data_IF_211345213593
#
_entry.id   IF_211345213593
#
_cell.length_a   1.000
_cell.length_b   1.000
_cell.length_c   1.000
_cell.angle_alpha   90.00
_cell.angle_beta   90.00
_cell.angle_gamma   90.00
#
_symmetry.space_group_name_H-M   'P 1'
#
loop_
_entity.id
_entity.type
_entity.pdbx_description
1 polymer ?
#
# COMPACT_ATOMS: atom_id res chain seq x y z
N UNK A 1 -5.73 -22.01 4.75
CA UNK A 1 -3.89 -21.26 4.51
C UNK A 1 -3.31 -21.79 4.00
N UNK A 2 -2.59 -22.74 2.83
CA UNK A 2 -1.15 -23.10 3.22
C UNK A 2 -0.41 -22.34 3.70
N UNK A 3 1.10 -22.59 4.22
CA UNK A 3 1.94 -22.48 4.83
C UNK A 3 2.66 -21.70 3.66
N UNK A 4 2.88 -21.81 2.45
CA UNK A 4 3.15 -21.26 1.17
C UNK A 4 2.53 -19.69 0.79
N UNK A 5 0.92 -19.56 1.63
CA UNK A 5 0.05 -18.10 1.34
C UNK A 5 0.38 -17.54 2.47
N UNK A 6 0.89 -17.86 3.24
CA UNK A 6 0.91 -17.44 4.52
C UNK A 6 2.28 -16.79 4.71
N UNK A 7 3.56 -17.58 4.09
CA UNK A 7 4.73 -16.65 3.87
C UNK A 7 4.68 -15.62 2.71
N UNK A 8 4.05 -15.65 1.37
CA UNK A 8 3.94 -15.26 0.50
C UNK A 8 2.92 -13.42 1.14
N UNK A 9 1.86 -14.28 2.13
CA UNK A 9 1.49 -12.64 2.01
C UNK A 9 2.05 -11.65 3.35
N UNK A 10 3.14 -12.57 3.68
CA UNK A 10 3.85 -11.60 5.01
C UNK A 10 5.36 -11.14 4.07
N UNK A 11 5.56 -11.94 3.07
CA UNK A 11 6.70 -10.81 2.03
C UNK A 11 5.95 -9.95 1.82
N UNK A 12 4.09 -9.51 1.09
CA UNK A 12 4.09 -8.32 0.09
C UNK A 12 3.71 -7.26 1.41
N UNK A 13 3.59 -7.98 2.85
CA UNK A 13 2.97 -6.81 4.15
C UNK A 13 4.70 -6.00 4.25
N UNK A 14 5.42 -7.10 3.98
CA UNK A 14 7.08 -6.36 4.28
C UNK A 14 7.43 -5.80 3.22
N UNK A 15 7.52 -5.65 2.17
CA UNK A 15 7.76 -5.27 0.97
C UNK A 15 6.92 -4.15 0.83
N UNK A 16 5.47 -3.91 1.10
CA UNK A 16 4.98 -2.70 1.38
C UNK A 16 5.14 -1.65 2.55
N UNK A 17 5.37 -2.23 3.54
CA UNK A 17 5.77 -1.16 4.22
C UNK A 17 7.26 -0.60 4.02
N UNK A 18 8.12 -1.83 3.84
CA UNK A 18 9.35 -0.78 3.10
C UNK A 18 9.01 0.42 2.12
N UNK A 19 8.38 -0.19 1.00
CA UNK A 19 7.73 1.21 0.36
C UNK A 19 7.38 2.53 1.03
N UNK A 20 6.48 2.23 1.58
CA UNK A 20 6.09 3.40 2.36
C UNK A 20 6.78 4.29 3.31
N UNK A 21 8.18 3.72 3.36
CA UNK A 21 9.17 4.85 4.04
C UNK A 21 9.96 6.03 3.09
N UNK A 22 9.58 7.00 3.20
CA UNK A 22 9.75 8.68 2.90
C UNK A 22 11.34 8.44 3.87
N UNK A 23 12.49 8.39 3.38
CA UNK A 23 13.90 8.32 3.79
C UNK A 23 14.47 9.68 3.23
N UNK A 24 14.91 10.69 4.43
CA UNK A 24 15.61 11.61 4.71
C UNK A 24 17.22 11.24 5.51
N UNK A 25 18.10 11.30 4.58
CA UNK A 25 19.36 11.22 5.23
C UNK A 25 20.09 12.00 5.96
N UNK A 26 20.41 11.67 7.48
CA UNK A 26 21.23 11.86 9.00
C UNK A 26 20.10 12.63 9.41
N UNK A 27 18.29 12.12 9.00
CA UNK A 27 17.55 13.22 9.75
C UNK A 27 16.36 11.98 10.10
N UNK A 28 16.23 11.20 11.60
CA UNK A 28 15.83 9.95 11.67
C UNK A 28 13.97 11.04 12.03
N UNK A 29 13.60 11.55 12.90
CA UNK A 29 12.84 12.52 13.33
C UNK A 29 12.14 12.86 11.78
N UNK A 30 12.62 13.60 10.62
CA UNK A 30 12.23 14.21 9.45
C UNK A 30 11.48 12.56 8.76
N UNK A 31 12.20 11.83 9.07
CA UNK A 31 12.48 10.76 8.08
C UNK A 31 10.34 9.69 8.90
N UNK A 32 10.90 10.22 9.98
CA UNK A 32 9.81 9.43 10.60
C UNK A 32 8.26 9.71 10.53
N UNK A 33 8.16 11.28 10.29
CA UNK A 33 7.28 12.37 10.23
C UNK A 33 7.01 12.40 8.76
N UNK A 34 7.96 12.39 8.31
CA UNK A 34 7.05 12.32 6.91
C UNK A 34 6.33 11.03 6.16
N UNK A 35 6.88 9.99 6.90
CA UNK A 35 6.90 8.26 6.63
C UNK A 35 4.95 8.40 6.82
N UNK A 36 4.95 9.23 8.50
CA UNK A 36 3.72 9.12 8.98
C UNK A 36 2.56 9.94 7.85
N UNK A 37 3.14 11.13 7.95
CA UNK A 37 1.95 11.98 7.36
C UNK A 37 1.93 11.35 6.00
N UNK A 38 2.51 10.98 5.24
CA UNK A 38 2.17 10.23 3.80
C UNK A 38 1.22 9.01 4.28
N UNK A 39 1.80 7.96 5.36
CA UNK A 39 0.12 7.19 5.83
C UNK A 39 -0.91 7.44 5.64
N UNK A 40 -1.06 8.90 6.45
CA UNK A 40 -2.33 9.70 6.53
C UNK A 40 -3.04 10.15 5.65
N UNK A 41 -2.51 10.21 4.51
CA UNK A 41 -3.19 10.68 3.41
C UNK A 41 -3.12 9.50 2.33
N UNK A 42 -2.58 8.58 2.55
CA UNK A 42 -2.45 7.41 0.94
C UNK A 42 -2.94 6.34 1.46
N UNK A 43 -3.42 6.17 2.78
CA UNK A 43 -4.09 5.03 3.24
C UNK A 43 -5.58 5.14 3.26
N UNK A 44 -5.78 6.45 3.93
CA UNK A 44 -7.88 6.39 3.31
C UNK A 44 -8.23 6.25 1.89
N UNK A 45 -7.38 7.04 1.13
CA UNK A 45 -7.30 6.35 -0.60
C UNK A 45 -7.29 5.46 -1.16
N UNK A 46 -6.23 4.29 -0.43
CA UNK A 46 -5.85 2.84 -1.33
C UNK A 46 -7.07 2.22 -0.17
N UNK A 47 -7.82 2.66 1.27
CA UNK A 47 -8.87 1.92 1.81
C UNK A 47 -10.06 2.39 1.17
N UNK A 48 -10.58 3.33 0.12
CA UNK A 48 -11.36 3.33 -0.55
C UNK A 48 -11.89 2.91 -1.67
N UNK A 49 -10.68 2.55 -2.51
CA UNK A 49 -10.26 1.60 -3.80
C UNK A 49 -10.33 0.57 -3.50
N UNK A 50 -9.87 -0.24 -2.73
CA UNK A 50 -9.68 -1.22 -2.21
C UNK A 50 -11.62 -2.02 -1.70
N UNK A 51 -12.27 -1.02 -0.80
CA UNK A 51 -13.50 -1.09 -0.93
C UNK A 51 -14.53 -1.33 -1.75
N UNK A 52 -14.12 -0.18 -2.80
CA UNK A 52 -15.00 -0.14 -4.05
C UNK A 52 -14.65 -1.04 -5.07
N UNK A 53 -13.31 -2.22 -5.10
CA UNK A 53 -13.00 -3.16 -6.18
C UNK A 53 -13.58 -4.23 -5.58
N UNK A 54 -13.95 -4.63 -4.27
CA UNK A 54 -13.44 -5.28 -3.34
C UNK A 54 -15.51 -5.79 -3.12
N UNK A 55 -16.49 -4.68 -3.48
CA UNK A 55 -17.74 -4.01 -3.68
C UNK A 55 -18.15 -4.76 -5.32
N UNK A 56 -17.72 -4.28 -6.55
CA UNK A 56 -17.51 -5.01 -7.12
C UNK A 56 -17.62 -6.50 -7.35
N UNK A 57 -16.41 -6.76 -7.31
CA UNK A 57 -16.23 -8.47 -7.30
C UNK A 57 -17.39 -8.73 -6.05
N UNK A 58 -17.62 -8.96 -4.87
CA UNK A 58 -18.67 -9.12 -4.37
C UNK A 58 -20.02 -8.98 -4.86
N UNK A 59 -20.40 -8.49 -5.95
CA UNK A 59 -21.64 -8.48 -6.54
C UNK A 59 -21.77 -9.45 -7.43
N UNK A 60 -20.17 -9.90 -8.56
CA UNK A 60 -20.24 -10.39 -9.28
C UNK A 60 -20.51 -11.95 -9.28
N UNK A 61 -20.08 -12.05 -7.81
CA UNK A 61 -19.39 -13.02 -6.97
C UNK A 61 -20.75 -13.70 -6.60
N UNK A 62 -21.14 -12.65 -6.16
CA UNK A 62 -22.45 -13.19 -5.42
C UNK A 62 -21.91 -14.22 -4.01
N UNK A 63 -20.77 -13.70 -3.37
CA UNK A 63 -20.58 -14.67 -2.34
C UNK A 63 -19.97 -13.53 -1.70
N UNK A 64 -19.26 -13.33 -0.43
CA UNK A 64 -18.48 -12.74 0.33
C UNK A 64 -16.85 -12.70 0.17
N UNK A 65 -16.25 -12.16 -0.37
CA UNK A 65 -14.38 -12.23 -0.25
C UNK A 65 -13.65 -12.86 1.38
N UNK A 66 -13.01 -13.96 1.26
CA UNK A 66 -11.95 -13.63 2.05
C UNK A 66 -11.28 -13.05 2.46
N UNK A 67 -11.24 -12.89 3.78
CA UNK A 67 -10.11 -11.67 4.42
C UNK A 67 -8.77 -11.34 3.91
N UNK A 68 -8.16 -12.73 3.72
CA UNK A 68 -7.14 -12.87 3.29
C UNK A 68 -6.90 -11.98 1.40
N UNK A 69 -7.77 -12.49 0.62
CA UNK A 69 -8.10 -11.56 -0.51
C UNK A 69 -7.76 -10.48 -0.67
N UNK A 70 -8.80 -9.99 0.23
CA UNK A 70 -9.03 -8.37 0.37
C UNK A 70 -7.46 -7.63 0.95
N UNK A 71 -6.82 -8.28 1.90
CA UNK A 71 -5.42 -7.68 2.27
C UNK A 71 -4.48 -7.95 1.03
N UNK A 72 -4.88 -8.91 0.36
CA UNK A 72 -3.84 -9.16 -0.80
C UNK A 72 -4.01 -7.84 -2.13
N UNK A 73 -5.38 -7.82 -2.16
CA UNK A 73 -5.87 -6.62 -3.13
C UNK A 73 -5.32 -5.25 -2.54
N UNK A 74 -5.34 -5.11 -1.31
CA UNK A 74 -5.05 -3.80 -0.77
C UNK A 74 -3.74 -3.46 -0.67
N UNK A 75 -2.71 -4.73 -0.34
CA UNK A 75 -1.58 -4.43 -0.61
C UNK A 75 -0.78 -4.56 -2.14
N UNK A 76 -1.40 -4.71 -3.01
CA UNK A 76 -1.44 -4.85 -4.36
C UNK A 76 -1.47 -3.27 -4.83
N UNK A 77 -2.51 -2.78 -4.52
CA UNK A 77 -2.93 -1.58 -5.36
C UNK A 77 -2.22 -0.30 -4.19
N UNK A 78 -1.75 -0.72 -2.94
CA UNK A 78 -0.92 0.08 -1.88
C UNK A 78 0.44 0.17 -2.56
N UNK A 79 1.38 -1.13 -3.28
CA UNK A 79 2.59 -0.72 -3.53
C UNK A 79 2.45 -0.32 -4.91
N UNK A 80 0.97 -0.14 -5.90
CA UNK A 80 1.00 0.43 -7.16
C UNK A 80 1.02 1.72 -7.09
N UNK A 81 0.04 2.55 -6.18
CA UNK A 81 0.18 3.60 -5.71
C UNK A 81 1.35 4.54 -4.97
N UNK A 82 1.80 3.49 -4.21
CA UNK A 82 3.62 3.67 -3.30
C UNK A 82 4.54 4.27 -4.32
N UNK A 83 4.62 2.96 -5.56
CA UNK A 83 5.53 2.94 -6.76
C UNK A 83 4.53 4.40 -7.72
N UNK A 84 3.69 5.38 -7.84
CA UNK A 84 3.69 6.45 -8.76
C UNK A 84 3.46 7.57 -7.45
N UNK A 85 3.64 7.11 -6.39
CA UNK A 85 3.84 8.28 -5.31
C UNK A 85 5.38 8.94 -5.18
N UNK A 86 6.40 7.50 -5.26
CA UNK A 86 7.71 7.69 -5.43
C UNK A 86 8.20 8.48 -6.62
N UNK A 87 7.42 7.69 -7.99
CA UNK A 87 7.75 8.59 -9.01
C UNK A 87 7.63 9.70 -9.23
N UNK A 88 6.51 10.26 -8.46
CA UNK A 88 5.87 11.64 -8.36
C UNK A 88 6.60 12.75 -7.93
N UNK A 89 6.96 12.33 -6.59
CA UNK A 89 8.36 12.74 -5.84
C UNK A 89 9.63 13.33 -6.18
N UNK A 90 10.01 11.96 -7.03
CA UNK A 90 11.31 11.91 -7.26
C UNK A 90 11.28 12.93 -8.76
N UNK A 91 10.27 13.32 -10.08
CA UNK A 91 10.12 14.19 -10.75
C UNK A 91 10.10 15.67 -10.22
N UNK A 92 9.04 15.55 -9.04
CA UNK A 92 8.93 17.10 -8.36
C UNK A 92 10.11 17.46 -7.70
N UNK A 93 11.45 16.38 -7.53
CA UNK A 93 12.42 17.48 -6.92
C UNK A 93 13.43 17.38 -8.06
N UNK A 94 13.60 16.16 -9.39
CA UNK A 94 14.45 17.00 -10.52
C UNK A 94 13.82 17.67 -11.35
N UNK A 95 12.56 18.43 -11.29
CA UNK A 95 12.01 19.94 -11.87
C UNK A 95 12.66 20.98 -10.98
N UNK A 96 13.42 21.05 -9.98
CA UNK A 96 14.67 22.55 -10.03
C UNK A 96 15.95 22.59 -10.18
#
# INVERSE_FOLDING_TARGET
>A
MSTKEKISLFLLIVVYLLVCIRYFPGRPLETLTATMSHLLESVPYIIALTVLVVSVMQKVVGQKLPKNRIARIYLTFGLIAEFFFGMYHYLKLGQI
#
